data_IF_604898599235
#
_entry.id   IF_604898599235
#
_cell.length_a   1.000
_cell.length_b   1.000
_cell.length_c   1.000
_cell.angle_alpha   90.00
_cell.angle_beta   90.00
_cell.angle_gamma   90.00
#
_symmetry.space_group_name_H-M   'P 1'
#
loop_
_entity.id
_entity.type
_entity.pdbx_description
1 polymer ?
#
# COMPACT_ATOMS: atom_id res chain seq x y z
N UNK A 1 -0.90 -17.79 35.86
CA UNK A 1 -1.33 -16.54 35.77
C UNK A 1 -2.00 -16.43 34.81
N UNK A 2 -3.68 -16.05 34.85
CA UNK A 2 -4.79 -16.15 33.92
C UNK A 2 -4.13 -14.57 33.41
N UNK A 3 -3.11 -14.34 31.84
CA UNK A 3 -3.04 -12.59 31.60
C UNK A 3 -4.57 -12.16 30.83
N UNK A 4 -5.36 -11.98 31.86
CA UNK A 4 -6.69 -11.53 31.26
C UNK A 4 -5.79 -10.10 29.99
N UNK A 5 -6.02 -10.86 28.61
CA UNK A 5 -5.68 -10.31 27.53
C UNK A 5 -7.14 -9.17 27.14
N UNK A 6 -6.97 -7.84 27.09
CA UNK A 6 -8.30 -7.61 27.06
C UNK A 6 -8.36 -7.69 25.54
N UNK A 7 -9.78 -7.91 25.73
CA UNK A 7 -10.56 -8.55 24.29
C UNK A 7 -10.48 -7.99 23.01
N UNK A 8 -8.90 -7.93 22.04
CA UNK A 8 -8.84 -8.01 20.56
C UNK A 8 -8.91 -9.50 20.32
N UNK A 9 -9.57 -9.21 18.50
CA UNK A 9 -10.08 -10.86 18.24
C UNK A 9 -9.27 -11.12 17.14
N UNK A 10 -8.10 -9.97 16.70
CA UNK A 10 -7.39 -10.36 15.48
C UNK A 10 -5.64 -10.05 15.27
N UNK A 11 -5.69 -8.89 16.41
CA UNK A 11 -4.20 -8.42 16.44
C UNK A 11 -3.54 -9.44 17.45
N UNK A 12 -4.27 -10.62 18.33
CA UNK A 12 -3.39 -11.82 18.69
C UNK A 12 -2.98 -12.64 17.75
N UNK A 13 -3.72 -12.82 16.27
CA UNK A 13 -3.18 -13.79 15.46
C UNK A 13 -2.17 -13.65 14.64
N UNK A 14 -0.89 -12.25 15.02
CA UNK A 14 -0.29 -12.20 14.09
C UNK A 14 0.82 -13.08 14.30
N UNK A 15 1.27 -13.34 13.11
CA UNK A 15 2.70 -14.76 12.64
C UNK A 15 3.64 -14.02 12.39
N UNK A 16 4.96 -14.16 13.16
CA UNK A 16 6.19 -14.50 12.86
C UNK A 16 6.70 -15.37 11.80
N UNK A 17 7.28 -15.37 10.65
CA UNK A 17 8.07 -16.11 10.25
C UNK A 17 9.54 -16.12 10.42
N UNK A 18 9.78 -17.18 10.90
CA UNK A 18 11.04 -17.54 11.64
C UNK A 18 11.70 -19.01 10.22
N UNK A 19 13.47 -19.08 10.44
CA UNK A 19 13.73 -20.09 9.53
C UNK A 19 14.26 -20.89 10.92
N UNK A 20 13.87 -22.40 11.14
CA UNK A 20 14.09 -23.44 11.62
C UNK A 20 15.08 -24.43 10.86
N UNK A 21 16.16 -25.08 11.38
CA UNK A 21 17.05 -25.82 11.08
C UNK A 21 16.15 -27.20 10.97
N UNK A 22 16.08 -27.81 10.02
CA UNK A 22 15.63 -29.09 9.47
C UNK A 22 16.08 -30.18 9.24
N UNK A 23 17.56 -30.06 10.05
CA UNK A 23 18.74 -30.93 10.06
C UNK A 23 19.57 -30.54 8.74
N UNK A 24 20.61 -31.21 8.75
CA UNK A 24 22.48 -31.03 7.66
C UNK A 24 21.70 -31.74 6.77
N UNK A 25 21.89 -31.26 5.19
CA UNK A 25 22.38 -32.28 3.81
C UNK A 25 23.43 -33.40 4.68
N UNK A 26 23.32 -34.02 3.86
CA UNK A 26 23.98 -35.44 3.86
C UNK A 26 25.17 -35.16 2.70
N UNK A 27 24.85 -34.59 1.64
CA UNK A 27 25.74 -34.01 0.69
C UNK A 27 26.28 -33.04 0.91
N UNK A 28 25.89 -31.59 1.21
CA UNK A 28 26.93 -30.52 1.03
C UNK A 28 27.19 -30.09 2.56
N UNK A 29 26.68 -30.58 3.45
CA UNK A 29 26.90 -30.17 5.01
C UNK A 29 26.36 -29.59 5.29
N UNK A 30 25.27 -28.32 4.90
CA UNK A 30 24.91 -27.28 5.02
C UNK A 30 23.19 -27.57 5.56
N UNK A 31 22.98 -26.78 6.69
CA UNK A 31 21.64 -26.56 7.56
C UNK A 31 20.43 -26.31 6.22
N UNK A 32 19.88 -27.45 6.37
CA UNK A 32 18.17 -26.97 5.55
C UNK A 32 17.40 -26.61 6.52
N UNK A 33 16.98 -25.45 6.27
CA UNK A 33 15.76 -24.52 6.58
C UNK A 33 14.84 -25.24 6.28
N UNK A 34 13.44 -24.98 7.31
CA UNK A 34 12.01 -24.79 7.56
C UNK A 34 11.14 -24.02 7.94
N UNK A 35 10.31 -22.82 7.15
CA UNK A 35 9.67 -22.02 7.60
C UNK A 35 8.73 -22.46 9.08
N UNK A 36 9.47 -21.90 10.09
CA UNK A 36 8.03 -22.13 10.77
C UNK A 36 7.42 -20.17 10.99
N UNK A 37 6.05 -20.80 11.74
CA UNK A 37 5.41 -19.63 12.00
C UNK A 37 5.04 -19.50 13.14
N UNK A 38 5.41 -18.73 13.95
CA UNK A 38 4.91 -18.30 15.51
C UNK A 38 3.87 -17.01 15.71
N UNK A 39 3.20 -17.46 16.87
CA UNK A 39 2.65 -16.47 16.85
C UNK A 39 3.53 -15.70 17.87
N UNK A 40 3.13 -13.93 17.67
CA UNK A 40 3.84 -12.82 18.43
C UNK A 40 3.04 -12.39 19.74
N UNK A 41 3.52 -12.25 20.93
CA UNK A 41 2.96 -11.87 21.76
C UNK A 41 2.51 -10.56 21.32
N UNK A 42 1.03 -10.24 22.18
CA UNK A 42 0.80 -8.86 21.82
C UNK A 42 1.18 -8.04 22.14
N UNK A 43 1.56 -7.50 23.34
CA UNK A 43 1.88 -6.48 23.33
C UNK A 43 3.60 -5.86 22.10
N UNK A 44 4.24 -7.06 21.71
CA UNK A 44 4.95 -6.66 20.77
C UNK A 44 4.26 -6.32 19.79
N UNK A 45 2.82 -7.03 19.13
CA UNK A 45 2.27 -6.46 18.18
C UNK A 45 2.14 -4.61 18.08
N UNK A 46 1.49 -4.52 19.20
CA UNK A 46 1.05 -3.15 19.98
C UNK A 46 2.36 -2.27 19.15
N UNK A 47 3.21 -2.48 20.25
CA UNK A 47 4.18 -1.67 20.26
C UNK A 47 4.79 -1.25 18.78
N UNK A 48 5.59 -2.62 17.78
CA UNK A 48 5.55 -2.37 16.51
C UNK A 48 4.66 -1.45 15.77
N UNK A 49 3.60 -1.86 16.43
CA UNK A 49 2.32 -0.71 15.37
C UNK A 49 2.14 0.58 15.77
N UNK A 50 2.89 0.41 17.02
CA UNK A 50 3.18 2.27 17.48
C UNK A 50 3.66 3.04 16.88
N UNK A 51 5.53 1.57 17.12
CA UNK A 51 6.84 2.51 16.43
C UNK A 51 6.44 2.56 14.92
N UNK A 52 6.14 2.17 14.15
CA UNK A 52 5.56 2.03 12.93
C UNK A 52 4.85 3.67 12.42
N UNK A 53 3.93 3.37 13.35
CA UNK A 53 2.92 4.32 13.39
C UNK A 53 4.02 6.00 13.76
N UNK A 54 4.54 5.77 14.52
CA UNK A 54 5.76 6.78 15.24
C UNK A 54 6.24 7.41 13.97
N UNK A 55 7.28 6.53 13.20
CA UNK A 55 8.09 6.71 12.06
C UNK A 55 6.98 7.27 11.01
N UNK A 56 6.11 7.08 10.86
CA UNK A 56 5.55 7.58 9.96
C UNK A 56 4.61 9.24 10.09
N UNK A 57 4.38 9.57 10.97
CA UNK A 57 4.18 10.71 11.65
C UNK A 57 5.74 11.27 11.59
N UNK A 58 6.46 11.05 11.94
CA UNK A 58 7.77 11.70 11.81
C UNK A 58 8.29 11.81 10.49
N UNK A 59 8.09 11.32 9.55
CA UNK A 59 8.33 11.17 8.15
C UNK A 59 7.30 12.28 7.41
N UNK A 60 5.90 12.21 7.54
CA UNK A 60 4.77 13.18 7.68
C UNK A 60 5.29 14.52 7.96
N UNK A 61 5.43 14.69 9.40
CA UNK A 61 5.39 16.29 10.26
C UNK A 61 6.80 16.72 9.50
N UNK A 62 7.79 15.93 8.69
CA UNK A 62 9.20 16.35 8.70
C UNK A 62 10.01 15.93 9.67
N UNK A 63 10.19 16.01 11.05
CA UNK A 63 10.76 15.51 11.94
C UNK A 63 12.03 14.09 11.81
N UNK A 64 11.38 13.33 11.24
CA UNK A 64 11.96 12.04 10.32
C UNK A 64 12.67 12.46 9.33
N UNK A 65 13.80 12.72 8.77
CA UNK A 65 14.41 13.07 7.69
C UNK A 65 15.01 11.88 6.64
N UNK A 66 15.30 11.00 7.39
CA UNK A 66 16.37 9.59 7.12
C UNK A 66 15.80 8.42 7.86
N UNK A 67 15.13 7.30 6.54
CA UNK A 67 14.62 5.87 7.01
C UNK A 67 14.49 5.28 6.19
N UNK A 68 14.64 3.92 6.42
CA UNK A 68 14.12 2.69 5.11
C UNK A 68 12.66 2.71 5.01
N UNK A 69 12.20 3.75 5.55
CA UNK A 69 10.82 3.57 4.85
C UNK A 69 10.43 4.53 3.36
N UNK A 70 11.41 5.56 3.12
CA UNK A 70 11.76 5.94 2.18
C UNK A 70 11.95 4.65 1.25
N UNK A 71 11.44 4.95 0.00
CA UNK A 71 11.49 3.26 -1.17
C UNK A 71 12.67 3.51 -1.64
N UNK A 72 13.56 4.63 -1.94
CA UNK A 72 14.37 4.68 -2.46
C UNK A 72 15.76 4.93 -1.04
N UNK A 73 15.29 4.58 0.03
CA UNK A 73 16.29 4.88 1.29
C UNK A 73 17.15 6.45 1.33
N UNK A 74 16.41 7.73 1.13
CA UNK A 74 17.71 8.57 0.77
C UNK A 74 16.82 9.43 1.50
N UNK A 75 17.80 10.58 2.41
CA UNK A 75 17.15 11.17 3.13
C UNK A 75 16.50 12.78 2.33
N UNK A 76 15.64 13.01 3.16
CA UNK A 76 14.56 14.04 3.03
C UNK A 76 15.10 15.46 3.60
N UNK A 77 15.48 16.60 2.69
CA UNK A 77 15.72 17.86 3.33
C UNK A 77 14.12 19.07 3.00
N UNK A 78 12.89 18.56 3.42
CA UNK A 78 11.70 19.53 2.43
C UNK A 78 12.12 20.94 2.66
N UNK A 79 11.84 21.47 1.81
CA UNK A 79 11.46 23.14 1.72
C UNK A 79 9.80 23.00 2.46
N UNK A 80 9.06 22.73 2.03
CA UNK A 80 7.67 22.22 2.68
C UNK A 80 7.37 20.97 3.45
N UNK A 81 5.86 20.92 4.20
CA UNK A 81 5.32 20.01 4.30
C UNK A 81 4.87 19.27 3.86
N UNK A 82 4.36 17.98 4.30
CA UNK A 82 3.95 17.32 3.23
C UNK A 82 2.51 17.64 3.86
N UNK A 83 1.34 17.79 3.03
CA UNK A 83 0.05 18.28 3.12
C UNK A 83 -1.01 17.54 2.95
N UNK A 84 -0.93 16.46 2.02
CA UNK A 84 -1.38 15.36 1.59
C UNK A 84 -0.88 14.05 1.59
N UNK A 85 -2.14 13.29 1.86
CA UNK A 85 -1.36 11.57 1.58
C UNK A 85 -2.18 10.96 1.08
N UNK A 86 -1.60 9.73 0.02
CA UNK A 86 -2.13 8.62 -0.25
C UNK A 86 -2.05 7.76 -0.16
N UNK A 87 -3.06 7.13 0.26
CA UNK A 87 -2.68 5.57 1.22
C UNK A 87 -3.55 4.60 -0.21
N UNK A 88 -2.30 3.47 -0.37
CA UNK A 88 -2.60 3.15 -1.53
C UNK A 88 -3.49 1.06 -1.03
N UNK A 89 -3.63 0.97 -2.17
CA UNK A 89 -4.55 -0.30 -2.19
C UNK A 89 -5.72 -0.02 -1.14
N UNK A 90 -6.59 -0.89 -0.62
CA UNK A 90 -7.10 -0.90 0.87
C UNK A 90 -6.37 -1.57 1.80
N UNK A 91 -5.22 -2.23 1.68
CA UNK A 91 -4.81 -2.32 3.01
C UNK A 91 -4.05 -1.90 3.56
N UNK A 92 -3.68 0.03 2.91
CA UNK A 92 -3.32 1.08 3.65
C UNK A 92 -4.06 1.67 4.57
N UNK A 93 -5.53 1.39 4.24
CA UNK A 93 -6.44 2.19 4.61
C UNK A 93 -6.68 1.76 6.45
N UNK A 94 -6.40 0.81 6.92
CA UNK A 94 -6.01 0.51 8.53
C UNK A 94 -5.34 1.41 9.00
N UNK A 95 -3.72 1.44 8.28
CA UNK A 95 -3.14 2.26 8.25
C UNK A 95 -3.49 3.36 8.22
N UNK A 96 -4.35 4.17 7.69
CA UNK A 96 -4.97 5.63 8.11
C UNK A 96 -5.79 5.43 8.96
N UNK A 97 -6.89 4.54 9.15
CA UNK A 97 -7.49 4.67 10.64
C UNK A 97 -6.51 4.68 11.82
N UNK A 98 -5.54 3.81 11.64
CA UNK A 98 -4.48 3.75 13.37
C UNK A 98 -4.23 5.24 13.19
N UNK A 99 -3.40 5.77 12.50
CA UNK A 99 -2.77 7.01 12.59
C UNK A 99 -3.77 8.41 12.63
N UNK A 100 -4.76 8.62 12.26
CA UNK A 100 -5.86 9.48 12.60
C UNK A 100 -6.74 9.18 14.33
N UNK A 101 -6.11 7.98 15.06
CA UNK A 101 -6.77 7.49 16.26
C UNK A 101 -5.06 7.47 17.21
N UNK A 102 -4.34 7.62 16.84
CA UNK A 102 -3.07 8.01 17.76
C UNK A 102 -2.26 9.53 17.49
N UNK A 103 -2.47 10.29 15.84
CA UNK A 103 -1.65 11.51 15.54
C UNK A 103 -1.38 12.23 16.46
N UNK A 104 -2.62 12.85 17.76
CA UNK A 104 -2.14 13.78 18.00
C UNK A 104 -1.54 13.57 19.74
N UNK A 105 -1.08 12.27 19.42
CA UNK A 105 0.41 11.74 20.47
C UNK A 105 1.46 11.29 20.13
N UNK A 106 1.45 11.82 18.69
CA UNK A 106 3.15 11.73 17.68
C UNK A 106 2.96 12.63 17.35
N UNK A 107 2.60 13.35 16.78
CA UNK A 107 2.93 14.72 16.15
C UNK A 107 1.77 16.10 16.89
N UNK A 108 2.42 17.21 16.81
CA UNK A 108 2.15 18.00 17.06
C UNK A 108 1.64 19.11 15.92
N UNK A 109 1.86 18.54 14.62
CA UNK A 109 1.46 19.11 13.06
C UNK A 109 0.54 18.87 13.11
N UNK A 110 -0.18 19.68 12.07
CA UNK A 110 -1.26 19.05 11.42
C UNK A 110 -1.38 17.79 10.05
N UNK A 111 -2.24 16.68 10.92
CA UNK A 111 -2.02 15.89 10.54
C UNK A 111 -2.31 16.11 8.53
N UNK A 112 -2.13 15.43 7.52
CA UNK A 112 -1.85 15.49 6.04
C UNK A 112 -3.75 15.09 5.83
N UNK A 113 -3.88 16.04 4.67
CA UNK A 113 -5.40 15.46 3.93
C UNK A 113 -5.12 14.22 3.13
N UNK A 114 -6.05 13.38 3.49
CA UNK A 114 -6.13 12.12 3.26
C UNK A 114 -6.84 11.63 1.78
N UNK A 115 -6.81 10.78 1.27
CA UNK A 115 -6.94 10.12 -0.13
C UNK A 115 -6.74 8.62 -0.33
N UNK A 116 -7.20 7.81 -1.05
CA UNK A 116 -7.20 6.69 -1.02
C UNK A 116 -7.39 6.13 -2.71
N UNK A 117 -6.28 5.40 -2.93
CA UNK A 117 -6.09 4.90 -4.17
C UNK A 117 -6.50 3.00 -4.78
N UNK A 118 -6.95 2.61 -5.16
CA UNK A 118 -6.89 1.08 -5.56
C UNK A 118 -6.04 1.37 -6.71
N UNK A 119 -4.71 1.05 -6.12
CA UNK A 119 -3.50 1.14 -7.54
C UNK A 119 -3.21 -0.35 -6.68
N UNK A 120 -2.94 -1.45 -7.19
CA UNK A 120 -2.09 -2.73 -6.73
C UNK A 120 -1.06 -3.17 -8.26
N UNK A 121 -0.12 -3.52 -7.92
CA UNK A 121 0.62 -4.20 -9.14
C UNK A 121 -0.35 -5.36 -9.50
N UNK A 122 -1.27 -5.90 -9.69
CA UNK A 122 -2.11 -7.01 -10.15
C UNK A 122 -2.50 -6.66 -11.01
N UNK A 123 -3.23 -5.00 -11.03
CA UNK A 123 -4.11 -4.77 -12.16
C UNK A 123 -3.09 -4.00 -12.88
N UNK A 124 -1.47 -3.44 -12.96
CA UNK A 124 -0.45 -2.56 -13.95
C UNK A 124 0.16 -3.71 -13.84
N UNK A 125 1.16 -4.35 -13.56
CA UNK A 125 1.45 -5.40 -14.09
C UNK A 125 1.50 -5.74 -15.45
N UNK A 126 0.55 -6.17 -16.24
CA UNK A 126 0.51 -6.69 -17.36
C UNK A 126 1.43 -5.30 -18.41
N UNK A 127 1.30 -4.00 -17.88
CA UNK A 127 1.73 -2.70 -18.54
C UNK A 127 2.71 -2.40 -18.38
N UNK A 128 3.39 -2.31 -17.13
CA UNK A 128 4.19 -1.92 -16.53
C UNK A 128 5.52 -2.79 -16.70
N UNK A 129 5.72 -3.71 -16.88
CA UNK A 129 6.59 -5.12 -16.58
C UNK A 129 6.98 -5.36 -17.89
N UNK A 130 8.29 -5.85 -18.17
CA UNK A 130 8.71 -6.65 -19.36
C UNK A 130 8.35 -8.03 -19.64
N UNK A 131 8.63 -8.77 -18.44
CA UNK A 131 8.37 -9.94 -18.19
C UNK A 131 7.04 -10.12 -17.45
N UNK A 132 6.18 -11.25 -18.18
CA UNK A 132 4.38 -11.31 -17.16
C UNK A 132 4.86 -12.78 -16.68
N UNK A 133 5.69 -13.32 -16.98
CA UNK A 133 5.95 -14.82 -16.69
C UNK A 133 6.69 -14.85 -14.89
N UNK A 134 6.91 -13.80 -14.49
CA UNK A 134 7.63 -13.56 -12.78
C UNK A 134 6.54 -12.51 -12.48
N UNK A 135 5.69 -12.04 -12.79
CA UNK A 135 4.83 -10.93 -12.39
C UNK A 135 4.24 -10.86 -11.13
N UNK A 136 4.41 -11.86 -10.26
CA UNK A 136 3.92 -12.30 -9.15
C UNK A 136 4.92 -11.71 -8.09
N UNK A 137 6.38 -11.56 -8.90
CA UNK A 137 7.51 -10.84 -8.24
C UNK A 137 8.30 -10.22 -8.32
N UNK A 138 8.04 -9.22 -9.29
CA UNK A 138 8.86 -8.44 -10.68
C UNK A 138 10.16 -7.69 -9.41
N UNK A 139 10.88 -7.71 -10.28
CA UNK A 139 12.41 -7.24 -10.95
C UNK A 139 11.61 -5.43 -10.28
N UNK A 140 11.62 -4.92 -9.21
CA UNK A 140 11.08 -3.33 -9.20
C UNK A 140 11.55 -2.33 -10.12
N UNK A 141 13.06 -2.67 -10.62
CA UNK A 141 13.69 -1.97 -11.12
C UNK A 141 13.62 -1.99 -12.59
N UNK A 142 13.03 -3.15 -13.12
CA UNK A 142 12.11 -3.87 -14.42
C UNK A 142 10.82 -2.70 -14.76
N UNK A 143 10.51 -2.15 -13.34
CA UNK A 143 9.63 -1.09 -13.88
C UNK A 143 9.48 0.05 -14.61
N UNK A 144 8.64 0.03 -15.41
CA UNK A 144 9.30 1.07 -16.59
C UNK A 144 7.66 1.61 -17.64
N UNK A 145 7.44 2.84 -17.74
CA UNK A 145 7.02 3.10 -18.60
C UNK A 145 7.15 3.23 -20.34
N UNK A 146 8.11 2.57 -20.21
CA UNK A 146 8.60 2.32 -21.45
C UNK A 146 8.27 1.35 -21.90
N UNK A 147 8.03 0.02 -21.27
CA UNK A 147 7.21 -0.90 -21.72
C UNK A 147 6.37 -0.79 -22.01
N UNK A 148 5.26 0.35 -21.69
CA UNK A 148 4.14 0.54 -22.39
C UNK A 148 4.27 0.95 -23.56
N UNK A 149 5.26 1.85 -23.68
CA UNK A 149 5.54 2.65 -25.45
C UNK A 149 6.02 1.39 -25.74
N UNK A 150 6.93 0.73 -25.64
CA UNK A 150 7.09 -0.76 -26.76
C UNK A 150 5.84 -1.63 -26.65
N UNK A 151 4.57 -1.89 -26.35
CA UNK A 151 3.54 -2.37 -26.72
C UNK A 151 2.60 -2.47 -27.91
N UNK A 152 2.82 -0.96 -28.18
CA UNK A 152 1.76 -0.59 -29.67
C UNK A 152 1.10 0.71 -29.23
N UNK A 153 0.29 0.91 -30.59
CA UNK A 153 -0.65 2.27 -29.58
C UNK A 153 -1.61 1.70 -29.09
N UNK A 154 -2.78 0.40 -29.11
CA UNK A 154 -3.56 0.60 -28.36
C UNK A 154 -3.92 0.31 -26.75
N UNK A 155 -2.28 -0.24 -26.55
CA UNK A 155 -2.06 -0.16 -25.16
C UNK A 155 -1.89 0.83 -24.65
N UNK A 156 -0.91 1.73 -25.38
CA UNK A 156 -0.52 2.85 -24.97
C UNK A 156 -1.69 3.87 -24.41
N UNK A 157 -2.41 3.91 -25.72
CA UNK A 157 -3.90 4.79 -25.64
C UNK A 157 -4.73 4.19 -24.37
N UNK A 158 -5.00 2.97 -24.15
CA UNK A 158 -5.26 2.81 -22.76
C UNK A 158 -5.36 2.85 -21.43
N UNK A 159 -3.46 2.95 -21.20
CA UNK A 159 -3.03 3.54 -20.67
C UNK A 159 -2.44 5.13 -20.09
N UNK A 160 -3.03 5.96 -21.21
CA UNK A 160 -3.22 7.22 -21.70
C UNK A 160 -4.71 7.42 -20.32
N UNK A 161 -5.66 6.72 -21.43
CA UNK A 161 -7.27 6.96 -20.39
C UNK A 161 -6.80 6.74 -18.70
N UNK A 162 -6.25 5.50 -18.52
CA UNK A 162 -6.42 5.86 -17.10
C UNK A 162 -5.54 6.67 -16.33
N UNK A 163 -4.31 7.28 -16.83
CA UNK A 163 -3.75 7.85 -15.86
C UNK A 163 -4.29 9.38 -16.60
N UNK A 164 -5.34 9.87 -17.53
CA UNK A 164 -5.97 11.04 -17.32
C UNK A 164 -7.71 10.57 -16.22
N UNK A 165 -8.01 9.38 -16.43
CA UNK A 165 -8.90 9.29 -14.78
C UNK A 165 -8.21 9.21 -13.46
N UNK A 166 -6.94 8.83 -13.40
CA UNK A 166 -6.41 9.19 -12.55
C UNK A 166 -6.31 10.79 -12.04
N UNK A 167 -6.35 11.33 -13.13
CA UNK A 167 -5.51 13.02 -13.02
C UNK A 167 -7.36 13.54 -11.98
N UNK A 168 -8.36 13.05 -13.13
CA UNK A 168 -9.70 13.58 -12.65
C UNK A 168 -9.95 13.55 -11.34
N UNK A 169 -9.71 12.15 -10.87
CA UNK A 169 -9.64 11.98 -9.85
C UNK A 169 -9.64 13.37 -8.48
N UNK A 170 -8.67 13.74 -8.68
CA UNK A 170 -7.75 15.13 -8.27
C UNK A 170 -8.71 16.20 -8.85
N UNK A 171 -9.28 16.22 -9.43
CA UNK A 171 -9.77 17.56 -9.99
C UNK A 171 -11.11 18.02 -8.44
N UNK A 172 -10.84 19.52 -9.04
CA UNK A 172 -12.21 20.19 -7.94
C UNK A 172 -13.95 19.37 -8.22
N UNK A 173 -14.35 19.78 -7.75
CA UNK A 173 -15.66 19.45 -7.71
C UNK A 173 -16.22 19.88 -9.00
N UNK A 174 -15.96 21.45 -9.30
CA UNK A 174 -16.58 22.32 -10.10
C UNK A 174 -15.65 21.44 -11.52
N UNK A 175 -14.99 21.78 -11.56
CA UNK A 175 -14.22 20.86 -12.89
C UNK A 175 -13.89 19.62 -12.79
N UNK A 176 -14.54 18.69 -12.61
CA UNK A 176 -14.53 17.46 -12.59
C UNK A 176 -16.42 17.49 -13.36
N UNK A 177 -16.64 18.50 -12.80
CA UNK A 177 -18.03 18.60 -13.83
C UNK A 177 -17.82 18.84 -15.03
N UNK A 178 -17.32 20.16 -15.40
CA UNK A 178 -16.90 20.53 -16.88
C UNK A 178 -15.99 19.44 -17.60
N UNK A 179 -15.28 18.00 -17.43
CA UNK A 179 -14.65 17.46 -18.31
C UNK A 179 -15.33 16.52 -19.04
N UNK A 180 -15.28 16.99 -20.00
CA UNK A 180 -15.49 16.22 -21.75
C UNK A 180 -15.12 14.57 -21.77
N UNK A 181 -16.36 14.02 -21.05
CA UNK A 181 -15.99 12.44 -20.94
C UNK A 181 -15.68 11.51 -21.88
N UNK A 182 -16.03 12.13 -23.62
CA UNK A 182 -15.54 11.49 -24.76
C UNK A 182 -14.23 11.52 -25.35
N UNK A 183 -13.70 13.13 -24.66
CA UNK A 183 -12.34 13.15 -24.66
C UNK A 183 -11.74 13.56 -23.78
N UNK A 184 -11.79 12.54 -22.83
CA UNK A 184 -10.99 12.19 -20.80
C UNK A 184 -9.83 12.49 -21.51
N UNK A 185 -8.89 11.95 -22.44
CA UNK A 185 -7.33 12.48 -22.43
C UNK A 185 -6.34 13.02 -22.74
N UNK A 186 -7.74 14.56 -22.96
CA UNK A 186 -6.98 16.11 -23.14
C UNK A 186 -7.80 17.09 -22.41
N UNK A 187 -8.89 16.45 -22.79
CA UNK A 187 -10.23 17.65 -21.46
C UNK A 187 -9.48 17.59 -19.84
N UNK A 188 -8.66 16.92 -19.46
CA UNK A 188 -8.57 16.84 -18.05
C UNK A 188 -7.47 17.31 -17.98
N UNK A 189 -6.81 18.06 -18.28
CA UNK A 189 -5.26 18.05 -18.49
C UNK A 189 -5.56 19.94 -19.05
N UNK A 190 -6.73 20.83 -18.61
CA UNK A 190 -6.85 22.06 -18.70
C UNK A 190 -7.45 22.44 -17.74
N UNK A 191 -7.57 21.42 -16.82
CA UNK A 191 -7.55 21.86 -15.47
C UNK A 191 -6.89 21.52 -14.16
N UNK A 192 -6.27 22.25 -13.49
CA UNK A 192 -5.32 22.13 -12.22
C UNK A 192 -5.87 21.50 -11.46
N UNK A 193 -5.31 20.28 -10.65
CA UNK A 193 -5.64 19.40 -9.69
C UNK A 193 -5.07 20.18 -8.11
N UNK A 194 -6.53 19.72 -7.17
CA UNK A 194 -6.01 19.72 -5.38
C UNK A 194 -4.69 19.81 -5.34
N UNK A 195 -3.62 18.67 -5.73
CA UNK A 195 -2.29 18.67 -5.88
C UNK A 195 -1.51 19.20 -6.50
N UNK A 196 -1.44 20.10 -7.36
CA UNK A 196 -0.33 20.98 -8.08
C UNK A 196 0.32 21.78 -7.14
N UNK A 197 1.60 21.71 -6.96
CA UNK A 197 2.67 22.26 -6.29
C UNK A 197 2.59 21.76 -4.46
N UNK A 198 1.95 21.10 -4.27
CA UNK A 198 1.63 20.09 -2.96
C UNK A 198 2.70 19.38 -3.01
N UNK A 199 3.60 19.01 -1.54
CA UNK A 199 4.31 17.67 -1.42
C UNK A 199 3.36 17.03 -0.87
N UNK A 200 3.69 15.84 -1.79
CA UNK A 200 2.42 14.32 -1.04
C UNK A 200 2.64 12.90 -0.51
N UNK A 201 2.79 12.46 0.36
CA UNK A 201 3.03 11.20 0.75
C UNK A 201 1.95 10.18 -0.26
N UNK A 202 3.14 9.24 -0.80
CA UNK A 202 2.08 8.45 -1.23
C UNK A 202 2.43 7.33 -0.67
N UNK A 203 1.60 6.32 0.20
CA UNK A 203 2.21 5.17 1.60
C UNK A 203 1.15 3.82 1.57
N UNK A 204 2.69 3.04 1.10
CA UNK A 204 2.04 1.30 1.25
C UNK A 204 2.11 1.15 2.61
N UNK A 205 1.18 0.12 2.70
CA UNK A 205 1.63 -0.26 4.38
C UNK A 205 2.64 -1.61 4.67
N UNK A 206 3.13 -2.12 3.93
CA UNK A 206 4.15 -3.19 4.18
C UNK A 206 5.30 -3.23 2.70
N UNK A 207 6.38 -3.09 3.26
CA UNK A 207 7.64 -3.36 2.10
C UNK A 207 7.88 -4.85 2.28
N UNK A 208 7.19 -5.53 1.16
CA UNK A 208 7.32 -6.31 0.34
C UNK A 208 8.71 -7.10 -0.88
N UNK A 209 7.94 -6.47 -1.74
CA UNK A 209 8.41 -6.26 -2.92
C UNK A 209 9.05 -4.66 -3.34
N UNK A 210 7.73 -3.83 -3.05
CA UNK A 210 8.12 -2.70 -3.46
C UNK A 210 7.58 -1.76 -4.77
N UNK A 211 7.18 -3.24 -5.62
CA UNK A 211 6.54 -2.90 -7.00
C UNK A 211 5.35 -1.81 -6.68
N UNK A 212 4.39 -2.57 -5.98
CA UNK A 212 2.84 -1.52 -5.98
C UNK A 212 3.33 -0.05 -5.66
N UNK A 213 4.07 0.10 -4.63
CA UNK A 213 4.55 1.90 -4.39
C UNK A 213 5.06 1.98 -5.57
N UNK A 214 6.34 1.72 -6.06
CA UNK A 214 6.58 2.54 -7.51
C UNK A 214 5.77 1.82 -8.55
N UNK A 215 5.00 1.39 -9.05
CA UNK A 215 4.11 1.98 -10.10
C UNK A 215 3.27 2.60 -9.31
N UNK A 216 2.48 2.86 -8.41
CA UNK A 216 1.67 4.16 -8.22
C UNK A 216 2.70 5.60 -8.02
N UNK A 217 4.41 5.64 -7.60
CA UNK A 217 4.32 6.84 -7.78
C UNK A 217 4.88 7.34 -9.24
N UNK A 218 4.84 6.30 -10.30
CA UNK A 218 4.96 6.65 -11.72
C UNK A 218 3.73 7.25 -12.22
N UNK A 219 2.51 6.25 -11.83
CA UNK A 219 1.63 6.55 -12.45
C UNK A 219 1.03 8.20 -11.42
N UNK A 220 1.27 8.55 -10.35
CA UNK A 220 0.72 10.11 -10.07
C UNK A 220 1.69 10.88 -10.43
N UNK A 221 2.63 10.47 -10.63
CA UNK A 221 3.85 11.48 -11.34
C UNK A 221 3.70 11.92 -12.82
N UNK A 222 3.06 11.01 -13.66
CA UNK A 222 2.32 10.72 -14.52
C UNK A 222 0.95 11.78 -14.78
N UNK A 223 0.15 11.55 -13.80
CA UNK A 223 -1.22 11.89 -13.79
C UNK A 223 -1.25 13.50 -13.17
N UNK A 224 0.01 13.98 -12.04
CA UNK A 224 0.08 15.07 -11.56
C UNK A 224 1.08 15.74 -11.71
N UNK A 225 1.94 16.33 -12.86
CA UNK A 225 3.51 16.82 -12.55
C UNK A 225 3.86 17.63 -11.72
N UNK A 226 2.78 18.59 -11.83
CA UNK A 226 3.22 19.48 -10.42
C UNK A 226 2.91 19.27 -9.47
N UNK A 227 2.92 17.86 -8.36
CA UNK A 227 2.97 17.74 -7.53
C UNK A 227 4.45 17.32 -7.12
N UNK A 228 4.74 17.54 -5.68
CA UNK A 228 6.35 16.49 -5.23
C UNK A 228 6.13 15.31 -4.45
N UNK A 229 6.24 14.17 -5.24
CA UNK A 229 5.31 13.32 -4.22
C UNK A 229 6.86 12.18 -3.89
N UNK A 230 6.20 11.74 -2.64
CA UNK A 230 7.14 11.54 -1.45
C UNK A 230 6.59 9.45 -1.30
N UNK A 231 7.36 8.80 -1.85
CA UNK A 231 6.81 7.23 -1.68
C UNK A 231 7.42 6.83 -0.50
N UNK A 232 6.37 5.86 0.85
CA UNK A 232 6.72 5.90 1.56
C UNK A 232 5.80 4.33 2.32
N UNK A 233 6.76 3.44 3.09
CA UNK A 233 6.15 1.96 3.48
C UNK A 233 5.75 2.54 5.18
N UNK A 234 4.73 2.26 5.48
CA UNK A 234 4.18 2.50 6.92
C UNK A 234 4.75 1.23 7.54
N UNK A 235 5.40 -0.08 7.23
CA UNK A 235 6.13 -1.20 8.08
C UNK A 235 7.13 -1.52 7.14
N UNK A 236 8.18 -1.55 7.25
CA UNK A 236 9.28 -2.24 7.01
C UNK A 236 9.81 -3.39 7.87
N UNK A 237 9.57 -4.71 8.13
CA UNK A 237 9.53 -6.11 8.25
C UNK A 237 10.82 -6.36 7.66
N UNK A 238 11.52 -7.18 8.78
CA UNK A 238 12.60 -8.02 8.02
C UNK A 238 12.43 -9.12 7.03
N UNK A 239 13.08 -8.72 5.55
CA UNK A 239 12.64 -10.12 4.99
C UNK A 239 13.71 -11.20 5.13
N UNK A 240 12.78 -12.39 4.93
CA UNK A 240 13.36 -13.63 5.77
C UNK A 240 13.41 -14.46 4.16
N UNK A 241 14.88 -14.74 3.66
CA UNK A 241 15.39 -15.90 2.40
C UNK A 241 15.53 -17.21 2.87
N UNK A 242 14.20 -18.07 1.93
CA UNK A 242 14.89 -18.89 2.10
C UNK A 242 15.11 -19.59 0.66
N UNK A 243 15.85 -20.94 0.67
CA UNK A 243 16.05 -21.69 -1.04
C UNK A 243 15.38 -22.78 -0.63
N UNK A 244 14.76 -22.62 -2.08
CA UNK A 244 13.75 -24.28 -2.25
C UNK A 244 14.94 -24.98 -3.68
N UNK A 245 14.88 -26.70 -2.09
CA UNK A 245 15.97 -27.27 -3.47
C UNK A 245 15.18 -28.59 -3.82
N UNK A 246 15.69 -28.50 -5.14
CA UNK A 246 14.69 -30.27 -5.76
C UNK A 246 15.18 -31.38 -4.84
N UNK A 247 14.75 -32.38 -5.64
CA UNK A 247 14.82 -33.76 -4.50
C UNK A 247 16.24 -34.28 -4.99
N UNK A 248 16.87 -33.56 -5.52
CA UNK A 248 18.75 -34.07 -5.28
C UNK A 248 19.35 -32.89 -4.67
N UNK A 249 18.62 -32.40 -4.28
CA UNK A 249 19.24 -31.12 -2.93
C UNK A 249 19.90 -29.84 -3.71
N UNK A 250 19.88 -29.27 -4.80
CA UNK A 250 20.16 -28.39 -5.82
C UNK A 250 19.41 -27.34 -5.26
N UNK A 251 19.83 -26.19 -5.54
CA UNK A 251 18.69 -25.14 -4.93
C UNK A 251 17.97 -24.78 -6.45
N UNK A 252 17.07 -24.45 -6.58
CA UNK A 252 16.24 -24.32 -7.81
C UNK A 252 15.57 -23.25 -8.08
N UNK A 253 15.37 -21.94 -6.54
CA UNK A 253 14.82 -20.96 -6.63
C UNK A 253 15.41 -20.39 -4.96
N UNK A 254 14.98 -19.21 -4.88
CA UNK A 254 14.82 -18.08 -3.43
C UNK A 254 13.56 -17.65 -3.17
N UNK A 255 12.94 -18.04 -2.47
CA UNK A 255 11.85 -17.08 -1.86
C UNK A 255 12.04 -16.64 -0.60
N UNK A 256 11.23 -15.35 -0.71
CA UNK A 256 11.57 -14.26 0.22
C UNK A 256 9.94 -14.41 0.92
N UNK A 257 10.04 -14.02 1.82
CA UNK A 257 8.66 -13.04 2.66
C UNK A 257 8.98 -12.29 3.17
N UNK A 258 8.45 -11.11 3.99
CA UNK A 258 7.96 -10.63 5.16
C UNK A 258 8.14 -11.16 6.64
N UNK A 259 9.12 -11.19 7.80
CA UNK A 259 9.06 -12.12 8.72
C UNK A 259 8.27 -11.50 9.54
N UNK A 260 6.73 -10.37 9.26
CA UNK A 260 5.90 -10.24 9.70
C UNK A 260 5.09 -9.36 8.53
N UNK A 261 3.75 -9.49 8.61
CA UNK A 261 3.11 -8.28 8.37
C UNK A 261 1.72 -7.71 9.36
N UNK A 262 1.00 -6.77 9.12
CA UNK A 262 -0.35 -6.33 9.81
C UNK A 262 -1.32 -7.79 9.68
N UNK A 263 -1.96 -7.67 10.21
CA UNK A 263 -3.67 -9.02 10.63
C UNK A 263 -4.10 -8.34 8.92
N UNK A 264 -4.54 -7.41 8.81
CA UNK A 264 -5.77 -7.24 8.29
C UNK A 264 -5.03 -7.23 6.27
N UNK A 265 -3.27 -7.94 6.22
CA UNK A 265 -2.33 -7.82 5.06
C UNK A 265 -2.53 -9.45 5.06
N UNK A 266 -3.66 -10.22 4.55
CA UNK A 266 -4.19 -11.05 3.87
C UNK A 266 -3.77 -11.13 2.44
N UNK A 267 -3.13 -12.10 1.51
CA UNK A 267 -2.40 -12.59 -0.08
C UNK A 267 -3.97 -13.33 -0.61
N UNK A 268 -4.57 -13.52 0.01
CA UNK A 268 -6.00 -14.65 0.13
C UNK A 268 -7.08 -14.53 0.20
N UNK A 269 -6.97 -12.96 1.18
CA UNK A 269 -8.64 -12.25 1.22
C UNK A 269 -8.32 -10.42 1.31
N UNK A 270 -8.93 -10.19 0.44
CA UNK A 270 -9.69 -9.14 0.40
C UNK A 270 -10.30 -8.20 2.01
N UNK A 271 -10.59 -9.43 2.76
CA UNK A 271 -11.35 -8.64 4.09
C UNK A 271 -10.56 -8.29 4.80
N UNK A 272 -11.26 -7.32 5.78
CA UNK A 272 -10.30 -6.54 6.99
C UNK A 272 -9.90 -5.49 6.39
N UNK A 273 -10.20 -4.88 5.14
CA UNK A 273 -9.42 -3.84 4.61
C UNK A 273 -10.56 -2.54 4.71
N UNK A 274 -11.82 -2.99 4.83
CA UNK A 274 -12.87 -1.90 5.14
C UNK A 274 -13.41 -1.13 3.60
N UNK A 275 -13.12 -1.93 2.58
CA UNK A 275 -13.34 -1.68 1.08
C UNK A 275 -13.64 -2.70 0.28
N UNK A 276 -14.29 -2.59 -0.99
CA UNK A 276 -14.65 -3.16 -1.45
C UNK A 276 -13.94 -3.53 -3.08
N UNK A 277 -13.67 -4.73 -3.65
CA UNK A 277 -12.46 -4.34 -5.04
C UNK A 277 -13.08 -3.26 -5.71
N UNK A 278 -11.99 -3.16 -6.88
CA UNK A 278 -12.38 -2.60 -7.97
C UNK A 278 -13.69 -3.10 -8.93
N UNK A 279 -14.39 -2.53 -9.32
CA UNK A 279 -15.25 -3.06 -10.19
C UNK A 279 -15.50 -2.01 -10.94
N UNK A 280 -14.69 -2.15 -12.43
CA UNK A 280 -14.94 -1.01 -13.30
C UNK A 280 -16.06 -0.80 -14.20
N UNK A 281 -16.81 -1.73 -14.23
CA UNK A 281 -17.61 -1.99 -15.01
C UNK A 281 -19.29 -1.46 -14.38
N UNK A 282 -19.03 -1.29 -12.64
CA UNK A 282 -19.90 -0.76 -12.05
C UNK A 282 -19.82 0.74 -12.07
N UNK A 283 -18.54 1.04 -11.95
CA UNK A 283 -17.53 2.08 -11.72
C UNK A 283 -18.42 3.47 -12.89
N UNK A 284 -17.91 2.70 -14.20
CA UNK A 284 -17.99 3.17 -15.24
C UNK A 284 -19.82 3.66 -15.18
N UNK A 285 -20.43 3.01 -14.69
CA UNK A 285 -22.32 3.17 -14.73
C UNK A 285 -22.70 4.16 -13.43
N UNK A 286 -21.78 4.56 -12.90
CA UNK A 286 -22.23 5.80 -11.21
C UNK A 286 -22.73 6.91 -11.72
N UNK A 287 -23.43 7.30 -10.91
CA UNK A 287 -24.46 8.29 -11.03
C UNK A 287 -22.90 10.10 -11.08
N UNK A 288 -22.08 9.49 -10.02
CA UNK A 288 -21.10 9.98 -9.59
C UNK A 288 -19.96 10.56 -10.63
N UNK A 289 -19.69 11.42 -11.93
CA UNK A 289 -19.11 11.51 -12.75
C UNK A 289 -17.48 11.59 -12.18
N UNK A 290 -17.36 11.84 -10.52
CA UNK A 290 -16.15 11.38 -10.55
C UNK A 290 -15.06 9.69 -9.96
N UNK A 291 -16.55 9.19 -9.81
CA UNK A 291 -16.27 7.57 -10.03
C UNK A 291 -16.12 6.98 -11.02
N UNK A 292 -16.72 7.60 -11.94
CA UNK A 292 -17.02 7.17 -13.60
C UNK A 292 -15.40 7.06 -14.38
N UNK A 293 -14.79 8.67 -14.42
CA UNK A 293 -13.65 8.95 -14.48
C UNK A 293 -12.71 8.13 -13.49
N UNK A 294 -12.70 8.18 -12.29
CA UNK A 294 -11.90 6.96 -11.75
C UNK A 294 -11.64 5.73 -12.11
N UNK A 295 -12.85 5.29 -12.76
CA UNK A 295 -13.26 3.84 -12.71
C UNK A 295 -12.45 2.55 -12.21
N UNK A 296 -10.74 3.04 -12.98
CA UNK A 296 -9.56 2.13 -12.84
C UNK A 296 -8.47 2.51 -11.46
N UNK A 297 -9.47 2.92 -10.62
CA UNK A 297 -7.94 3.59 -9.27
C UNK A 297 -8.76 3.67 -8.16
N UNK A 298 -10.19 4.04 -8.04
CA UNK A 298 -11.04 3.89 -7.29
C UNK A 298 -11.89 2.35 -6.70
N UNK A 299 -11.32 2.25 -5.58
CA UNK A 299 -11.87 0.99 -4.91
C UNK A 299 -13.65 1.51 -4.27
N UNK A 300 -14.36 0.76 -4.29
CA UNK A 300 -15.80 0.79 -3.72
C UNK A 300 -16.54 0.63 -2.13
N UNK A 301 -16.89 1.75 -1.77
CA UNK A 301 -17.01 1.94 -0.36
C UNK A 301 -18.38 1.14 -0.48
N UNK A 302 -18.47 0.47 0.88
CA UNK A 302 -19.77 -0.24 1.60
C UNK A 302 -20.48 0.76 1.45
N UNK A 303 -21.63 0.26 1.32
CA UNK A 303 -23.07 1.39 1.35
C UNK A 303 -23.48 1.54 2.24
N UNK A 304 -23.18 0.88 3.52
CA UNK A 304 -22.74 1.34 4.78
C UNK A 304 -22.07 0.47 5.98
N UNK A 305 -22.53 0.60 7.53
CA UNK A 305 -21.59 -0.46 8.10
C UNK A 305 -22.22 -1.53 7.82
N UNK A 306 -23.60 -2.09 7.68
CA UNK A 306 -23.95 -3.07 7.85
C UNK A 306 -23.64 -4.07 6.43
N UNK A 307 -23.02 -3.37 5.32
CA UNK A 307 -22.45 -3.80 4.39
C UNK A 307 -21.04 -4.53 4.82
N UNK A 308 -20.02 -4.07 5.81
CA UNK A 308 -18.78 -4.06 5.59
C UNK A 308 -18.62 -5.23 6.55
N UNK A 309 -17.53 -6.30 5.72
CA UNK A 309 -17.12 -7.37 6.41
C UNK A 309 -16.86 -7.35 7.83
N UNK A 310 -17.31 -8.67 8.43
CA UNK A 310 -17.05 -8.69 9.69
C UNK A 310 -15.69 -8.38 10.71
N UNK A 311 -14.46 -9.30 9.66
CA UNK A 311 -12.99 -9.14 9.93
C UNK A 311 -12.88 -7.52 9.28
N UNK A 312 -13.20 -6.58 8.90
CA UNK A 312 -12.95 -5.22 8.96
C UNK A 312 -13.41 -4.34 10.50
N UNK A 313 -14.55 -4.47 10.49
CA UNK A 313 -15.64 -4.12 11.72
C UNK A 313 -14.41 -4.53 13.09
N UNK A 314 -14.46 -5.78 13.44
CA UNK A 314 -13.88 -6.17 14.41
C UNK A 314 -12.24 -5.55 14.31
N UNK A 315 -11.02 -5.41 12.95
CA UNK A 315 -10.22 -5.16 13.18
C UNK A 315 -10.13 -3.41 13.61
N UNK A 316 -11.31 -2.58 12.88
CA UNK A 316 -11.39 -1.26 13.65
C UNK A 316 -11.30 -0.92 15.02
N UNK A 317 -12.41 -1.84 16.07
CA UNK A 317 -12.30 -2.58 17.37
C UNK A 317 -10.84 -2.60 17.65
N UNK A 318 -10.18 -3.34 17.17
CA UNK A 318 -8.99 -4.06 17.79
C UNK A 318 -8.04 -2.42 17.58
N UNK A 319 -8.50 -1.94 16.25
CA UNK A 319 -7.48 -0.61 16.41
C UNK A 319 -7.96 0.54 17.49
N UNK A 320 -9.41 0.60 17.52
CA UNK A 320 -9.59 1.74 18.83
C UNK A 320 -9.43 1.30 20.24
N UNK A 321 -9.17 -0.21 20.53
CA UNK A 321 -8.41 -0.45 21.87
C UNK A 321 -7.28 0.08 21.93
N UNK A 322 -6.05 -0.36 21.09
CA UNK A 322 -5.04 -0.14 20.85
C UNK A 322 -4.58 0.88 20.93
N UNK A 323 -5.47 1.99 20.09
CA UNK A 323 -4.99 3.63 20.65
C UNK A 323 -5.46 3.94 21.70
N UNK A 324 -6.29 3.55 23.09
CA UNK A 324 -6.74 3.65 23.83
C UNK A 324 -6.62 3.48 24.60
N UNK A 325 -5.09 2.47 25.21
CA UNK A 325 -4.14 1.90 25.76
C UNK A 325 -2.71 3.09 25.27
N UNK A 326 -2.37 3.44 24.20
CA UNK A 326 -1.66 4.30 23.84
C UNK A 326 -1.53 5.47 24.46
N UNK A 327 -2.92 6.08 24.74
CA UNK A 327 -3.17 6.99 25.39
C UNK A 327 -3.18 7.44 27.40
N UNK A 328 -3.63 6.32 27.74
CA UNK A 328 -3.18 5.96 28.98
C UNK A 328 -1.45 5.34 29.62
#
# INVERSE_FOLDING_TARGET
MKTNNPEYNYIDRNVKIELVSDGIDPKTGVDRLKRQFNQMPIREIERRYIQDSDTLAGMLDGSITESEHFMDGQPRYPDMPISHAIYLDKSARPVHLLMRKVWSHLSTAKMPAASYRNIDKGSWRQLMLKDTQNADKPDVEAISVDNVYARGEMELAAFKDRVAGLRATYLSREDVAKVDESNIREDVWRYPTILDGRRVAIIDEVKSSGATLKIADILLRLAIPEAKFEPLYWSVPTLVRWDIYDDEGNPTSSEFAASQVPVWYDSESGMGRGIRDLDVVESMRDSVKKRRLGAYVLGRPYSGIAEMDSLSLEIMEDLNQLAARFKS
#
